data_IF_392787187859
#
_entry.id   IF_392787187859
#
_cell.length_a   1.000
_cell.length_b   1.000
_cell.length_c   1.000
_cell.angle_alpha   90.00
_cell.angle_beta   90.00
_cell.angle_gamma   90.00
#
_symmetry.space_group_name_H-M   'P 1'
#
loop_
_entity.id
_entity.type
_entity.pdbx_description
1 polymer ?
#
# COMPACT_ATOMS: atom_id res chain seq x y z
N UNK A 1 10.73 1.85 -40.75
CA UNK A 1 10.50 1.78 -39.32
C UNK A 1 9.44 1.27 -37.96
N UNK A 2 9.32 0.44 -36.98
CA UNK A 2 8.61 -0.26 -36.67
C UNK A 2 8.67 0.84 -35.25
N UNK A 3 7.60 0.91 -35.43
CA UNK A 3 6.85 2.21 -34.49
C UNK A 3 7.00 1.38 -33.17
N UNK A 4 7.86 1.38 -32.06
CA UNK A 4 7.84 0.83 -30.71
C UNK A 4 6.62 1.48 -30.23
N UNK A 5 5.58 0.55 -29.72
CA UNK A 5 4.33 1.09 -28.77
C UNK A 5 5.29 1.62 -27.53
N UNK A 6 4.73 3.18 -26.76
CA UNK A 6 5.41 3.71 -25.82
C UNK A 6 5.06 2.81 -24.50
N UNK A 7 6.60 2.44 -23.77
CA UNK A 7 6.23 1.70 -22.54
C UNK A 7 5.19 2.78 -21.73
N UNK A 8 3.91 2.08 -20.45
CA UNK A 8 3.56 2.13 -19.63
C UNK A 8 4.35 3.08 -18.69
N UNK A 9 4.03 4.03 -17.83
CA UNK A 9 4.85 4.66 -16.94
C UNK A 9 3.74 4.44 -15.81
N UNK A 10 4.41 3.72 -14.76
CA UNK A 10 3.87 3.60 -13.56
C UNK A 10 4.86 4.15 -12.61
N UNK A 11 4.14 4.90 -11.43
CA UNK A 11 4.50 5.62 -10.30
C UNK A 11 4.53 4.74 -9.00
N UNK A 12 5.26 4.35 -8.61
CA UNK A 12 4.86 3.48 -7.00
C UNK A 12 5.41 4.10 -6.11
N UNK A 13 4.49 4.94 -5.19
CA UNK A 13 5.08 5.46 -3.88
C UNK A 13 4.54 4.72 -2.90
N UNK A 14 6.09 4.46 -1.71
CA UNK A 14 6.29 3.28 -0.97
C UNK A 14 7.07 2.00 -1.97
N UNK A 15 7.36 2.28 -3.02
CA UNK A 15 8.16 1.20 -3.85
C UNK A 15 9.52 0.30 -3.64
N UNK A 16 10.11 0.94 -2.44
CA UNK A 16 11.04 0.51 -1.45
C UNK A 16 10.44 -0.07 -0.41
N UNK A 17 9.38 -0.28 -0.21
CA UNK A 17 8.70 -1.40 1.04
C UNK A 17 8.67 -2.52 0.47
N UNK A 18 7.98 -3.38 1.35
CA UNK A 18 8.02 -4.75 1.33
C UNK A 18 7.32 -5.00 -0.01
N UNK A 19 5.68 -5.09 -0.42
CA UNK A 19 5.24 -4.99 -1.01
C UNK A 19 5.16 -4.07 -2.76
N UNK A 20 5.48 -3.07 -2.37
CA UNK A 20 6.02 -2.00 -3.05
C UNK A 20 7.06 -2.23 -4.25
N UNK A 21 8.30 -2.81 -3.48
CA UNK A 21 9.80 -3.49 -4.30
C UNK A 21 8.76 -4.42 -5.33
N UNK A 22 8.17 -5.78 -4.66
CA UNK A 22 7.65 -6.88 -5.64
C UNK A 22 6.83 -5.68 -6.94
N UNK A 23 5.53 -4.77 -6.51
CA UNK A 23 5.31 -4.15 -7.13
C UNK A 23 5.95 -3.87 -8.51
N UNK A 24 7.11 -3.11 -7.80
CA UNK A 24 8.17 -2.65 -9.11
C UNK A 24 8.76 -4.06 -10.11
N UNK A 25 8.95 -4.85 -9.00
CA UNK A 25 9.89 -6.01 -9.89
C UNK A 25 8.40 -6.85 -11.09
N UNK A 26 7.73 -6.85 -10.40
CA UNK A 26 6.24 -7.10 -11.71
C UNK A 26 5.49 -6.35 -12.49
N UNK A 27 6.06 -4.82 -12.44
CA UNK A 27 5.50 -3.96 -13.61
C UNK A 27 7.30 -3.89 -14.47
N UNK A 28 7.95 -4.33 -14.05
CA UNK A 28 9.37 -4.29 -14.85
C UNK A 28 9.26 -5.28 -15.70
N UNK A 29 9.13 -6.45 -15.38
CA UNK A 29 8.83 -7.97 -15.97
C UNK A 29 7.74 -7.19 -16.82
N UNK A 30 6.80 -6.64 -17.29
CA UNK A 30 5.69 -6.43 -17.84
C UNK A 30 6.45 -5.12 -19.19
N UNK A 31 7.90 -4.40 -19.03
CA UNK A 31 8.32 -3.47 -19.86
C UNK A 31 8.10 -2.33 -19.55
N UNK A 32 7.06 -2.35 -18.50
CA UNK A 32 6.82 -0.74 -17.94
C UNK A 32 8.32 0.07 -17.62
N UNK A 33 7.75 1.33 -17.39
CA UNK A 33 8.94 2.38 -16.93
C UNK A 33 8.27 2.72 -15.83
N UNK A 34 9.57 2.16 -14.78
CA UNK A 34 8.61 2.43 -12.92
C UNK A 34 9.42 3.18 -12.98
N UNK A 35 9.05 4.25 -12.00
CA UNK A 35 9.51 4.98 -10.90
C UNK A 35 8.78 4.96 -9.80
N UNK A 36 10.07 4.46 -8.88
CA UNK A 36 10.30 4.46 -7.43
C UNK A 36 10.03 5.45 -6.53
N UNK A 37 9.18 5.50 -5.65
CA UNK A 37 9.45 6.61 -4.98
C UNK A 37 8.58 6.81 -3.34
N UNK A 38 10.02 7.06 -2.57
CA UNK A 38 10.01 7.34 -1.25
C UNK A 38 10.99 7.71 -0.84
N UNK A 39 11.18 8.23 0.93
CA UNK A 39 11.90 9.12 2.02
C UNK A 39 13.25 8.95 1.77
N UNK A 40 13.60 7.57 1.90
CA UNK A 40 15.23 6.78 1.13
C UNK A 40 15.57 6.40 -0.08
N UNK A 41 14.77 6.66 -1.06
CA UNK A 41 15.30 5.68 -2.47
C UNK A 41 15.00 4.71 -2.40
N UNK A 42 16.36 3.95 -3.21
CA UNK A 42 16.54 2.87 -3.06
C UNK A 42 16.39 1.67 -2.31
N UNK A 43 15.58 0.49 -2.28
CA UNK A 43 15.51 0.16 -0.93
C UNK A 43 17.17 -0.78 0.04
N UNK A 44 17.09 -0.25 0.88
CA UNK A 44 18.09 -1.67 1.67
C UNK A 44 17.57 -3.37 1.52
N UNK A 45 18.22 -3.88 0.33
CA UNK A 45 17.97 -4.87 0.03
C UNK A 45 17.17 -6.35 0.89
N UNK A 46 18.11 -5.88 1.63
CA UNK A 46 17.99 -7.34 3.22
C UNK A 46 17.01 -7.21 3.67
N UNK A 47 16.40 -5.71 3.94
CA UNK A 47 15.16 -5.78 4.17
C UNK A 47 13.88 -5.73 2.87
N UNK A 48 13.94 -6.04 2.11
CA UNK A 48 13.05 -6.23 1.16
C UNK A 48 13.16 -7.81 0.49
N UNK A 49 13.68 -8.09 0.58
CA UNK A 49 14.00 -9.16 -0.26
C UNK A 49 14.97 -10.38 0.11
N UNK A 50 15.02 -11.46 -0.22
CA UNK A 50 16.38 -12.81 0.38
C UNK A 50 17.22 -12.62 0.05
N UNK A 51 17.88 -11.71 -1.10
CA UNK A 51 18.95 -11.33 -1.80
C UNK A 51 19.36 -9.81 -0.51
N UNK A 52 20.96 -10.44 -0.23
CA UNK A 52 21.67 -9.12 0.58
C UNK A 52 21.96 -8.08 -0.24
N UNK A 53 22.02 -8.34 -1.66
CA UNK A 53 22.45 -6.90 -3.34
C UNK A 53 21.13 -6.97 -4.02
N UNK A 54 21.33 -6.17 -5.07
CA UNK A 54 20.15 -5.39 -5.69
C UNK A 54 20.09 -6.61 -6.55
N UNK A 55 19.04 -6.68 -6.70
CA UNK A 55 18.79 -8.31 -7.82
C UNK A 55 18.93 -7.42 -9.23
N UNK A 56 19.09 -7.93 -10.55
CA UNK A 56 19.07 -7.41 -11.64
C UNK A 56 17.89 -6.30 -12.07
N UNK A 57 16.64 -6.83 -11.51
CA UNK A 57 15.49 -6.11 -12.41
C UNK A 57 15.58 -4.70 -11.83
N UNK A 58 16.41 -4.47 -10.45
CA UNK A 58 16.12 -3.02 -9.92
C UNK A 58 16.77 -2.07 -10.47
N UNK A 59 17.41 -2.19 -10.89
CA UNK A 59 18.44 -1.46 -12.26
C UNK A 59 17.69 -0.77 -13.35
N UNK A 60 16.55 -1.75 -13.59
CA UNK A 60 15.24 -0.94 -14.80
C UNK A 60 14.05 0.15 -13.65
N UNK A 61 14.33 0.31 -12.27
CA UNK A 61 13.78 0.94 -11.63
C UNK A 61 14.32 2.29 -11.01
N UNK A 62 13.79 3.31 -11.97
CA UNK A 62 14.07 4.68 -11.39
C UNK A 62 13.89 4.66 -9.72
N UNK A 63 14.69 4.92 -9.06
CA UNK A 63 14.57 5.36 -7.16
C UNK A 63 14.66 7.07 -7.08
N UNK A 64 13.86 6.82 -6.70
CA UNK A 64 13.45 8.65 -5.96
C UNK A 64 13.64 8.50 -4.68
N UNK A 65 14.19 9.85 -4.16
CA UNK A 65 14.42 10.17 -3.33
C UNK A 65 13.25 11.32 -3.04
N UNK A 66 11.99 11.26 -2.26
CA UNK A 66 10.59 11.99 -2.27
C UNK A 66 10.27 12.40 -0.89
N UNK A 67 9.20 13.11 -0.40
CA UNK A 67 8.54 13.13 0.14
C UNK A 67 6.95 13.38 0.18
N UNK A 68 6.09 12.04 0.80
CA UNK A 68 4.62 12.15 -0.59
C UNK A 68 4.01 13.65 0.58
N UNK A 69 4.22 13.63 1.63
CA UNK A 69 3.89 14.87 2.74
C UNK A 69 3.95 16.56 1.84
N UNK A 70 4.92 16.29 0.83
CA UNK A 70 5.37 17.17 0.06
C UNK A 70 5.62 17.39 -1.38
N UNK A 71 4.57 17.73 -2.38
CA UNK A 71 4.04 17.36 -3.29
C UNK A 71 5.27 18.36 -4.69
N UNK A 72 5.98 19.27 -4.16
CA UNK A 72 7.25 19.65 -4.80
C UNK A 72 8.10 18.68 -4.51
N UNK A 73 8.30 17.80 -3.94
CA UNK A 73 9.27 16.81 -3.81
C UNK A 73 9.32 15.61 -5.43
N UNK A 74 8.14 15.25 -5.51
CA UNK A 74 7.88 14.22 -6.07
C UNK A 74 6.69 14.69 -7.76
N UNK A 75 5.76 16.13 -7.80
CA UNK A 75 5.27 16.28 -8.74
C UNK A 75 5.12 15.93 -10.15
N UNK A 76 6.57 16.31 -10.45
CA UNK A 76 7.72 16.05 -11.75
C UNK A 76 7.31 14.58 -12.41
N UNK A 77 7.96 13.75 -11.31
CA UNK A 77 7.36 12.04 -11.43
C UNK A 77 6.09 11.76 -12.06
N UNK A 78 5.23 12.43 -11.71
CA UNK A 78 4.02 12.57 -11.62
C UNK A 78 3.72 13.06 -13.46
N UNK A 79 4.24 13.73 -14.14
CA UNK A 79 3.94 13.71 -15.36
C UNK A 79 4.25 12.81 -16.46
N UNK A 80 3.05 12.45 -17.04
CA UNK A 80 3.25 11.55 -18.41
C UNK A 80 2.95 9.98 -17.62
N UNK A 81 2.92 9.68 -16.11
CA UNK A 81 2.38 8.74 -15.96
C UNK A 81 1.07 8.06 -16.55
N UNK A 82 1.14 6.98 -16.62
CA UNK A 82 -0.04 6.11 -17.08
C UNK A 82 -1.12 5.98 -15.84
N UNK A 83 -0.28 5.11 -14.81
CA UNK A 83 -0.78 4.94 -13.65
C UNK A 83 0.54 5.22 -12.51
N UNK A 84 -0.64 6.06 -11.16
CA UNK A 84 0.06 6.33 -9.93
C UNK A 84 -0.36 4.84 -8.92
N UNK A 85 0.48 4.58 -7.64
CA UNK A 85 0.43 3.50 -6.68
C UNK A 85 0.84 4.09 -5.73
N UNK A 86 -0.46 4.52 -4.66
CA UNK A 86 -0.14 4.37 -3.23
C UNK A 86 0.19 2.80 -2.12
N UNK A 87 1.69 2.56 -2.09
CA UNK A 87 1.59 1.64 -1.25
C UNK A 87 2.08 1.68 -0.14
N UNK A 88 1.79 2.84 0.71
CA UNK A 88 2.17 3.37 1.85
C UNK A 88 1.77 2.70 2.71
N UNK A 89 1.61 2.40 4.01
CA UNK A 89 1.00 2.04 5.03
C UNK A 89 1.94 1.79 6.56
N UNK A 90 1.55 1.85 7.73
CA UNK A 90 2.35 1.78 8.75
C UNK A 90 1.29 0.74 9.71
N UNK A 91 1.30 -0.08 10.28
CA UNK A 91 0.74 -0.83 10.72
C UNK A 91 0.97 -0.49 12.32
N UNK A 92 1.72 0.07 12.92
CA UNK A 92 1.83 0.86 14.44
C UNK A 92 2.22 2.09 14.30
N UNK A 93 1.33 2.72 14.63
CA UNK A 93 1.81 3.84 15.18
C UNK A 93 3.39 4.34 16.08
N UNK A 94 4.01 5.08 15.93
CA UNK A 94 5.08 5.69 16.50
C UNK A 94 5.72 5.03 17.50
N UNK A 95 4.51 4.49 18.26
CA UNK A 95 5.23 4.05 19.86
C UNK A 95 5.52 2.88 20.23
N UNK A 96 6.30 2.37 19.50
CA UNK A 96 7.17 1.35 19.38
C UNK A 96 8.53 1.54 19.92
N UNK A 97 8.86 2.75 19.93
CA UNK A 97 10.03 2.98 21.13
C UNK A 97 10.00 2.52 21.90
N UNK A 98 9.20 2.63 22.78
CA UNK A 98 9.46 1.94 24.77
C UNK A 98 9.75 0.75 24.80
N UNK A 99 8.94 -0.60 23.93
CA UNK A 99 9.46 -1.63 23.32
C UNK A 99 10.91 -2.07 23.05
N UNK A 100 11.06 -1.66 22.08
CA UNK A 100 12.27 -1.45 22.09
C UNK A 100 13.56 -1.02 22.62
N UNK A 101 13.11 -0.39 23.58
CA UNK A 101 14.23 0.56 24.95
C UNK A 101 13.87 -0.89 25.92
N UNK A 102 13.08 -1.69 25.98
CA UNK A 102 13.49 -2.77 27.29
C UNK A 102 12.71 -2.12 28.16
N UNK A 103 11.94 -0.94 28.19
CA UNK A 103 11.04 -0.36 28.84
C UNK A 103 9.17 -0.99 29.43
N UNK A 104 9.14 -1.68 28.61
CA UNK A 104 7.43 -2.55 28.44
C UNK A 104 7.68 -3.93 27.81
N UNK A 105 6.42 -4.97 28.72
CA UNK A 105 6.73 -6.24 27.70
C UNK A 105 6.06 -6.07 26.55
N UNK A 106 6.63 -6.92 25.67
CA UNK A 106 6.10 -6.98 24.34
C UNK A 106 5.08 -6.83 24.26
N UNK A 107 3.95 -7.19 25.50
CA UNK A 107 2.20 -7.77 25.24
C UNK A 107 1.46 -6.19 25.48
N UNK A 108 2.12 -5.29 26.50
CA UNK A 108 1.86 -4.14 26.80
C UNK A 108 1.88 -3.05 25.81
N UNK A 109 3.07 -2.88 25.16
CA UNK A 109 3.32 -2.62 23.63
C UNK A 109 2.59 -2.46 22.50
N UNK A 110 2.25 -3.61 22.35
CA UNK A 110 1.36 -3.99 21.68
C UNK A 110 -0.54 -3.10 22.05
N UNK A 111 -0.38 -4.06 23.22
CA UNK A 111 -2.05 -3.27 23.69
C UNK A 111 -2.15 -1.66 23.67
N UNK A 112 -1.14 -0.77 24.14
CA UNK A 112 -0.78 0.81 23.32
C UNK A 112 -1.19 1.02 22.08
N UNK A 113 0.00 -0.04 21.22
CA UNK A 113 -0.34 0.93 19.87
C UNK A 113 -1.40 0.00 18.79
N UNK A 114 -2.49 -0.56 19.54
CA UNK A 114 -3.50 -0.86 19.77
C UNK A 114 -5.02 0.16 19.76
N UNK A 115 -4.70 0.87 21.34
CA UNK A 115 -5.61 1.69 21.58
C UNK A 115 -6.40 2.55 21.11
N UNK A 116 -8.02 2.53 21.16
CA UNK A 116 -9.01 3.11 20.65
C UNK A 116 -9.15 5.00 20.87
N UNK A 117 -8.27 6.06 21.11
CA UNK A 117 -8.05 7.15 21.08
C UNK A 117 -6.55 7.91 20.95
N UNK A 118 -6.59 8.18 19.71
CA UNK A 118 -5.22 9.29 19.49
C UNK A 118 -5.79 10.44 18.45
N UNK A 119 -5.60 11.53 18.20
CA UNK A 119 -5.90 12.97 17.39
C UNK A 119 -5.48 12.89 15.79
N UNK A 120 -5.96 12.73 14.69
CA UNK A 120 -5.32 13.19 13.65
C UNK A 120 -4.77 14.39 13.05
N UNK A 121 -4.25 14.64 12.02
CA UNK A 121 -4.02 16.36 10.73
C UNK A 121 -5.06 17.12 12.34
N UNK A 122 -3.76 18.72 12.36
CA UNK A 122 -4.32 19.74 12.57
C UNK A 122 -5.24 20.72 11.38
N UNK A 123 -5.10 20.32 10.15
CA UNK A 123 -5.55 20.93 8.84
C UNK A 123 -6.55 19.69 8.01
N UNK A 124 -7.74 20.31 7.79
CA UNK A 124 -8.62 19.75 6.71
C UNK A 124 -8.05 19.59 5.56
N UNK A 125 -7.95 18.08 4.72
CA UNK A 125 -6.94 18.36 3.31
C UNK A 125 -7.67 19.00 2.40
N UNK A 126 -9.27 18.92 2.62
CA UNK A 126 -10.26 19.38 1.74
C UNK A 126 -10.42 21.06 1.52
N UNK A 127 -9.56 21.70 2.36
CA UNK A 127 -10.18 23.08 2.44
C UNK A 127 -9.00 23.48 2.51
N UNK A 128 -8.00 23.97 1.47
CA UNK A 128 -7.19 25.06 1.09
C UNK A 128 -7.50 25.98 -0.03
N UNK A 129 -7.51 27.29 0.37
CA UNK A 129 -7.59 28.69 -0.51
C UNK A 129 -6.29 28.16 -1.32
N UNK A 130 -6.79 28.50 -2.53
CA UNK A 130 -5.16 28.56 -4.13
C UNK A 130 -3.98 29.77 -3.16
N UNK A 131 -3.85 30.24 -2.17
CA UNK A 131 -3.08 31.22 -1.88
C UNK A 131 -2.42 31.50 -0.92
N UNK A 132 -1.78 30.07 -0.20
CA UNK A 132 -0.77 30.05 0.41
C UNK A 132 0.25 29.02 0.14
N UNK A 133 1.98 29.68 -0.39
CA UNK A 133 2.47 28.88 -0.93
C UNK A 133 3.07 27.82 0.17
N UNK A 134 2.51 27.16 0.11
CA UNK A 134 3.17 25.49 0.80
C UNK A 134 2.40 24.59 0.67
N UNK A 135 2.90 23.60 -0.15
CA UNK A 135 1.73 22.00 -0.02
C UNK A 135 1.40 20.90 0.75
N UNK A 136 2.68 21.29 1.81
CA UNK A 136 3.59 20.77 2.85
C UNK A 136 1.99 20.49 4.01
N UNK A 137 1.87 18.51 3.86
CA UNK A 137 0.53 18.37 5.44
C UNK A 137 2.03 18.06 6.63
N UNK A 138 1.77 18.85 7.50
CA UNK A 138 2.55 18.64 9.40
C UNK A 138 1.73 18.20 9.65
N UNK A 139 1.88 16.74 10.79
CA UNK A 139 1.74 16.32 11.60
C UNK A 139 1.13 16.58 12.82
N UNK A 140 -0.23 16.36 13.07
CA UNK A 140 -0.89 17.19 13.85
C UNK A 140 -0.87 17.25 15.42
N UNK A 141 0.34 16.59 15.58
CA UNK A 141 0.89 15.97 17.17
C UNK A 141 1.93 16.50 17.39
N UNK A 142 1.52 17.22 18.60
CA UNK A 142 2.87 17.66 19.05
C UNK A 142 4.37 17.14 19.54
N UNK A 143 4.59 16.09 19.24
CA UNK A 143 5.53 15.05 19.31
C UNK A 143 6.04 14.25 17.70
N UNK A 144 4.88 15.31 16.70
CA UNK A 144 5.65 14.56 15.49
C UNK A 144 5.58 13.18 14.93
N UNK A 145 4.53 12.56 15.73
CA UNK A 145 4.21 11.19 15.59
C UNK A 145 3.33 11.04 14.10
N UNK A 146 3.54 9.84 13.45
CA UNK A 146 2.93 9.71 11.94
C UNK A 146 1.94 8.89 12.59
N UNK A 147 0.55 9.06 12.25
CA UNK A 147 -0.90 8.63 12.47
C UNK A 147 -1.18 7.97 11.49
N UNK A 148 -2.46 7.16 12.01
CA UNK A 148 -2.99 5.70 10.69
C UNK A 148 -3.40 7.06 9.73
N UNK A 149 -4.56 7.98 10.29
CA UNK A 149 -4.88 8.97 9.99
C UNK A 149 -3.91 10.21 8.57
N UNK A 150 -2.64 10.26 9.34
CA UNK A 150 -1.83 11.02 7.97
C UNK A 150 -1.39 10.01 7.22
N UNK A 151 -0.49 8.95 7.28
CA UNK A 151 -0.39 7.71 6.58
C UNK A 151 -0.72 7.15 5.75
N UNK A 152 -2.05 6.50 6.37
CA UNK A 152 -2.69 6.05 5.46
C UNK A 152 -4.10 6.80 4.45
N UNK A 153 -4.67 7.63 5.15
CA UNK A 153 -6.14 8.26 4.63
C UNK A 153 -5.25 9.40 4.01
N UNK A 154 -4.14 10.52 4.60
CA UNK A 154 -4.35 11.61 4.17
C UNK A 154 -3.25 12.08 3.21
N UNK A 155 -1.99 11.04 3.06
CA UNK A 155 -0.92 11.33 2.30
C UNK A 155 -1.77 10.48 0.84
N UNK A 156 -2.57 9.36 1.06
CA UNK A 156 -3.59 8.58 -0.17
C UNK A 156 -4.09 9.48 -1.12
N UNK A 157 -4.93 10.57 -0.24
CA UNK A 157 -5.68 11.49 -0.80
C UNK A 157 -4.83 12.60 -1.35
N UNK A 158 -4.10 13.21 -0.77
CA UNK A 158 -3.20 13.85 -1.42
C UNK A 158 -2.17 13.04 -2.48
N UNK A 159 -1.94 12.39 -2.75
CA UNK A 159 -1.15 11.60 -3.96
C UNK A 159 -2.57 11.72 -5.06
N UNK A 160 -3.21 11.30 -4.71
CA UNK A 160 -4.38 11.10 -5.78
C UNK A 160 -4.73 12.43 -6.42
N UNK A 161 -4.48 13.69 -5.31
CA UNK A 161 -4.75 14.75 -6.09
C UNK A 161 -4.00 15.10 -6.84
N UNK A 162 -2.52 15.03 -6.17
CA UNK A 162 -1.79 15.29 -7.65
C UNK A 162 -1.63 15.02 -8.69
N UNK A 163 -1.96 13.01 -8.64
CA UNK A 163 -2.17 12.25 -9.61
C UNK A 163 -3.28 13.47 -10.58
N UNK A 164 -4.09 13.91 -10.22
CA UNK A 164 -5.56 13.91 -11.30
C UNK A 164 -4.91 15.15 -11.46
N UNK A 165 -4.26 15.98 -10.93
CA UNK A 165 -3.91 17.30 -11.63
C UNK A 165 -2.84 17.09 -12.66
N UNK A 166 -2.26 16.56 -12.51
CA UNK A 166 -1.17 15.38 -13.56
C UNK A 166 -1.33 14.84 -14.51
N UNK A 167 -3.06 14.54 -14.80
CA UNK A 167 -3.51 13.77 -15.83
C UNK A 167 -3.75 12.76 -16.05
N UNK A 168 -3.39 12.40 -14.71
CA UNK A 168 -2.98 10.78 -14.23
C UNK A 168 -4.37 9.98 -14.90
N UNK A 169 -4.34 8.74 -15.74
CA UNK A 169 -5.31 7.77 -16.05
C UNK A 169 -5.89 7.03 -14.73
N UNK A 170 -5.04 5.98 -14.22
CA UNK A 170 -5.22 5.11 -13.05
C UNK A 170 -4.62 5.44 -12.18
N UNK A 171 -5.47 5.30 -10.59
CA UNK A 171 -4.89 5.41 -9.45
C UNK A 171 -5.15 4.31 -8.53
N UNK A 172 -4.38 3.40 -8.34
CA UNK A 172 -4.21 2.35 -7.30
C UNK A 172 -4.24 2.55 -5.99
N UNK A 173 -4.44 2.15 -4.61
CA UNK A 173 -4.62 2.06 -3.73
C UNK A 173 -4.30 0.93 -3.14
N UNK A 174 -3.79 0.76 -2.32
CA UNK A 174 -3.20 -1.00 -1.28
C UNK A 174 -4.05 -0.62 -0.16
N UNK A 175 -5.02 -0.78 0.01
CA UNK A 175 -5.98 -0.98 1.31
C UNK A 175 -5.59 -2.22 1.96
N UNK A 176 -6.87 -2.53 2.80
CA UNK A 176 -6.81 -3.88 3.30
C UNK A 176 -8.12 -4.39 3.69
N UNK A 177 -7.94 -5.73 3.63
CA UNK A 177 -9.73 -6.60 3.92
C UNK A 177 -9.65 -6.34 5.30
N UNK A 178 -11.40 -6.26 5.93
CA UNK A 178 -11.31 -6.46 7.07
C UNK A 178 -11.05 -7.85 7.36
N UNK A 179 -10.44 -8.33 8.95
CA UNK A 179 -10.48 -9.43 9.22
C UNK A 179 -8.65 -9.89 9.58
N UNK A 180 -7.76 -9.25 9.59
CA UNK A 180 -6.43 -9.63 9.73
C UNK A 180 -5.88 -9.69 10.90
N UNK A 181 -5.37 -10.40 11.57
CA UNK A 181 -5.01 -10.74 12.79
C UNK A 181 -4.74 -9.18 13.25
N UNK A 182 -5.48 -8.80 14.91
CA UNK A 182 -5.05 -8.02 15.70
C UNK A 182 -4.75 -6.98 15.00
N UNK A 183 -5.50 -6.27 13.65
CA UNK A 183 -5.45 -4.45 13.19
C UNK A 183 -6.53 -3.90 14.14
N UNK A 184 -6.18 -2.79 14.47
CA UNK A 184 -7.20 -2.04 15.08
C UNK A 184 -8.60 -1.51 13.85
N UNK A 185 -9.77 -1.52 14.73
CA UNK A 185 -10.56 -0.89 13.64
C UNK A 185 -10.30 0.27 12.80
N UNK A 186 -9.57 1.08 14.13
CA UNK A 186 -9.08 2.67 13.10
C UNK A 186 -8.22 2.34 11.48
N UNK A 187 -7.89 1.46 11.97
CA UNK A 187 -6.61 1.20 11.27
C UNK A 187 -7.48 0.70 9.45
N UNK A 188 -8.34 0.06 9.56
CA UNK A 188 -9.35 -0.69 8.57
C UNK A 188 -9.89 0.79 7.86
N UNK A 189 -10.58 1.68 9.22
CA UNK A 189 -11.36 2.60 9.17
C UNK A 189 -10.66 4.00 7.93
N UNK A 190 -9.63 4.10 8.49
CA UNK A 190 -8.85 4.81 7.88
C UNK A 190 -8.42 5.18 6.53
N UNK A 191 -8.71 3.36 5.92
CA UNK A 191 -8.15 3.07 4.79
C UNK A 191 -9.24 3.25 3.79
N UNK A 192 -10.34 2.56 4.48
CA UNK A 192 -11.75 2.76 4.04
C UNK A 192 -12.37 4.60 3.83
N UNK A 193 -12.14 5.42 4.52
CA UNK A 193 -12.36 6.15 4.21
C UNK A 193 -11.22 7.56 3.33
N UNK A 194 -10.01 6.36 2.81
CA UNK A 194 -9.41 7.19 1.97
C UNK A 194 -9.99 6.25 0.78
N UNK A 195 -10.78 5.38 0.39
CA UNK A 195 -11.37 4.81 -1.05
C UNK A 195 -12.38 5.92 -1.25
N UNK A 196 -12.98 5.90 -0.42
CA UNK A 196 -14.38 6.67 -0.32
C UNK A 196 -13.99 8.05 -0.70
N UNK A 197 -12.76 8.68 -0.45
CA UNK A 197 -12.36 10.21 -0.63
C UNK A 197 -12.16 10.13 -2.12
N UNK A 198 -10.95 9.18 -2.19
CA UNK A 198 -10.62 9.03 -3.93
C UNK A 198 -11.65 8.70 -5.07
N UNK A 199 -12.60 7.97 -4.52
CA UNK A 199 -13.61 8.15 -5.55
C UNK A 199 -14.73 8.69 -5.54
N UNK A 200 -14.84 9.49 -4.52
CA UNK A 200 -16.08 10.56 -4.98
C UNK A 200 -15.30 11.69 -5.19
N UNK A 201 -13.67 12.02 -4.83
CA UNK A 201 -13.38 13.31 -5.48
C UNK A 201 -12.40 13.56 -6.80
N UNK A 202 -12.12 12.24 -7.04
CA UNK A 202 -11.09 11.84 -8.29
C UNK A 202 -11.73 10.88 -9.27
N UNK A 203 -13.40 11.08 -9.55
CA UNK A 203 -14.03 10.20 -10.65
C UNK A 203 -13.56 9.98 -12.06
N UNK A 204 -12.57 11.47 -12.47
CA UNK A 204 -11.76 11.22 -13.87
C UNK A 204 -11.17 10.12 -13.94
N UNK A 205 -10.42 9.92 -12.80
CA UNK A 205 -9.42 8.66 -12.72
C UNK A 205 -10.13 6.80 -12.33
N UNK A 206 -9.18 6.32 -13.50
CA UNK A 206 -9.97 5.00 -13.00
C UNK A 206 -9.36 5.04 -11.69
N UNK A 207 -9.81 4.55 -10.65
CA UNK A 207 -9.71 4.20 -9.50
C UNK A 207 -9.68 2.91 -9.38
N UNK A 208 -8.21 2.14 -8.48
CA UNK A 208 -8.69 0.31 -8.22
C UNK A 208 -8.18 0.37 -6.95
N UNK A 209 -8.96 -0.44 -5.79
CA UNK A 209 -8.42 -0.54 -3.93
C UNK A 209 -8.32 -2.01 -3.86
N UNK A 210 -7.46 -2.16 -3.66
CA UNK A 210 -7.33 -3.49 -3.25
C UNK A 210 -6.81 -4.01 -1.98
N UNK A 211 -7.70 -4.88 -1.40
CA UNK A 211 -7.65 -5.21 -0.71
C UNK A 211 -7.50 -6.37 0.24
N UNK A 212 -6.50 -6.41 -0.02
CA UNK A 212 -5.61 -7.84 0.24
C UNK A 212 -5.62 -8.06 2.07
N UNK A 213 -5.49 -9.36 2.28
CA UNK A 213 -5.73 -9.83 3.64
C UNK A 213 -4.27 -10.02 4.32
N UNK A 214 -4.04 -11.02 5.35
CA UNK A 214 -1.99 -10.38 5.88
C UNK A 214 -1.47 -10.84 4.61
N UNK A 215 -0.42 -10.55 4.70
CA UNK A 215 1.00 -10.55 3.22
C UNK A 215 2.12 -11.03 3.45
N UNK A 216 1.97 -12.35 3.51
CA UNK A 216 3.44 -13.06 3.57
C UNK A 216 4.39 -13.44 2.87
N UNK A 217 5.82 -13.77 2.73
CA UNK A 217 6.84 -13.76 2.14
C UNK A 217 7.97 -14.62 2.90
N UNK A 218 9.16 -15.75 2.31
CA UNK A 218 9.99 -15.86 2.65
C UNK A 218 11.21 -14.76 3.23
N UNK A 219 10.97 -13.66 2.68
CA UNK A 219 11.67 -12.53 2.66
C UNK A 219 11.86 -11.70 3.67
N UNK A 220 10.89 -12.32 4.73
CA UNK A 220 10.17 -11.74 5.98
C UNK A 220 10.05 -13.21 6.92
N UNK A 221 11.10 -13.19 7.66
CA UNK A 221 11.33 -14.85 8.25
C UNK A 221 9.66 -14.62 9.18
N UNK A 222 9.67 -13.52 10.18
CA UNK A 222 8.55 -13.50 11.09
C UNK A 222 7.42 -13.33 10.51
N UNK A 223 6.91 -13.39 9.39
CA UNK A 223 5.70 -13.39 8.64
C UNK A 223 5.22 -14.79 8.42
N UNK A 224 6.22 -15.72 8.29
CA UNK A 224 5.72 -17.14 7.94
C UNK A 224 5.22 -17.97 8.95
N UNK A 225 5.13 -18.12 10.05
CA UNK A 225 4.53 -18.68 11.51
C UNK A 225 3.33 -17.67 11.78
N UNK A 226 2.74 -16.41 10.86
CA UNK A 226 1.84 -15.68 11.23
C UNK A 226 0.68 -16.12 9.89
N UNK A 227 1.69 -15.96 8.98
CA UNK A 227 0.70 -16.48 7.99
C UNK A 227 0.06 -18.24 8.24
N UNK A 228 0.55 -18.99 8.93
CA UNK A 228 0.87 -20.44 9.16
C UNK A 228 -1.14 -20.36 9.89
N UNK A 229 -0.52 -19.47 11.45
CA UNK A 229 -1.78 -19.24 12.21
C UNK A 229 -2.80 -18.71 11.79
N UNK A 230 -2.64 -17.48 10.66
CA UNK A 230 -3.77 -16.74 9.67
C UNK A 230 -4.80 -17.68 9.18
N UNK A 231 -3.93 -18.60 8.58
CA UNK A 231 -4.50 -19.83 7.53
C UNK A 231 -5.08 -20.65 8.27
N UNK A 232 -4.73 -21.05 9.05
CA UNK A 232 -5.44 -21.82 10.28
C UNK A 232 -6.51 -21.45 10.81
N UNK A 233 -6.60 -20.63 10.91
CA UNK A 233 -8.07 -19.45 11.67
C UNK A 233 -9.06 -19.81 10.23
N UNK A 234 -8.29 -18.87 9.53
CA UNK A 234 -9.48 -18.96 7.81
C UNK A 234 -10.00 -20.21 7.92
N UNK A 235 -9.14 -21.38 7.50
CA UNK A 235 -9.63 -23.03 7.34
C UNK A 235 -10.76 -23.19 8.44
N UNK A 236 -10.21 -23.05 9.79
CA UNK A 236 -11.50 -23.08 10.79
C UNK A 236 -13.04 -22.30 10.89
N UNK A 237 -12.22 -21.09 10.35
CA UNK A 237 -13.82 -20.16 10.05
C UNK A 237 -14.36 -20.95 8.78
N UNK A 238 -13.74 -21.04 8.07
CA UNK A 238 -14.63 -21.49 6.52
C UNK A 238 -14.98 -22.80 6.58
N UNK A 239 -14.68 -24.04 7.83
CA UNK A 239 -15.15 -24.93 7.78
C UNK A 239 -16.50 -24.70 8.82
N UNK A 240 -16.72 -23.66 9.70
CA UNK A 240 -17.62 -23.76 10.58
C UNK A 240 -18.84 -22.89 9.69
N UNK A 241 -18.88 -22.24 8.67
CA UNK A 241 -19.91 -21.71 7.81
C UNK A 241 -20.02 -20.16 8.31
N UNK A 242 -18.21 -19.80 8.82
CA UNK A 242 -18.48 -18.24 9.13
C UNK A 242 -18.89 -18.07 10.62
N UNK A 243 -19.37 -19.11 11.54
CA UNK A 243 -19.67 -18.81 12.68
C UNK A 243 -18.97 -18.85 14.17
N UNK A 244 -17.62 -18.76 13.65
CA UNK A 244 -16.41 -17.89 14.57
C UNK A 244 -15.88 -16.95 13.89
N UNK A 245 -16.46 -16.02 12.91
CA UNK A 245 -16.11 -14.61 12.70
C UNK A 245 -16.72 -13.48 14.39
N UNK A 246 -17.17 -14.18 15.49
CA UNK A 246 -17.66 -12.95 16.16
C UNK A 246 -15.91 -13.68 17.57
N UNK A 247 -15.72 -14.68 17.46
CA UNK A 247 -14.60 -15.06 18.54
C UNK A 247 -13.23 -14.35 18.09
N UNK A 248 -13.10 -14.88 16.64
CA UNK A 248 -11.77 -14.05 16.12
C UNK A 248 -11.25 -12.77 15.76
N UNK A 249 -12.26 -11.95 15.80
CA UNK A 249 -12.77 -10.27 15.00
C UNK A 249 -12.79 -11.05 14.09
N UNK A 250 -13.37 -10.21 13.00
CA UNK A 250 -14.03 -10.58 11.23
C UNK A 250 -12.80 -11.88 10.63
N UNK A 251 -12.53 -12.83 11.42
CA UNK A 251 -11.15 -13.62 11.50
C UNK A 251 -11.40 -14.66 10.01
N UNK A 252 -9.91 -14.16 9.35
CA UNK A 252 -9.66 -15.50 8.53
C UNK A 252 -9.46 -14.39 7.27
N UNK A 253 -9.31 -13.34 7.06
CA UNK A 253 -8.65 -13.36 5.53
C UNK A 253 -7.82 -14.16 5.17
N UNK A 254 -7.96 -14.68 4.01
CA UNK A 254 -7.07 -15.76 3.26
C UNK A 254 -5.52 -14.87 3.59
N UNK A 255 -4.97 -15.33 3.77
CA UNK A 255 -3.28 -14.95 3.63
C UNK A 255 -2.78 -14.81 2.47
N UNK A 256 -2.09 -14.04 1.88
CA UNK A 256 -1.38 -14.14 0.67
C UNK A 256 -0.66 -13.79 -0.12
N UNK A 257 0.73 -14.60 -0.71
CA UNK A 257 2.29 -14.06 -0.66
C UNK A 257 2.55 -12.71 -1.32
N UNK A 258 2.52 -11.64 -0.89
CA UNK A 258 3.07 -10.73 -1.27
C UNK A 258 3.13 -10.48 -2.74
N UNK A 259 3.95 -12.06 -3.52
CA UNK A 259 4.48 -11.36 -4.66
C UNK A 259 2.99 -11.41 -5.75
N UNK A 260 2.06 -12.61 -5.43
CA UNK A 260 1.53 -12.40 -5.73
C UNK A 260 0.57 -11.55 -6.16
N UNK A 261 -0.19 -10.92 -4.91
CA UNK A 261 -0.88 -9.56 -4.83
C UNK A 261 0.08 -8.84 -5.74
N UNK A 262 1.02 -8.57 -5.75
CA UNK A 262 2.17 -7.66 -7.12
C UNK A 262 1.77 -7.57 -8.17
N UNK A 263 1.70 -8.66 -8.65
CA UNK A 263 1.23 -9.42 -9.60
C UNK A 263 -0.25 -8.83 -10.12
N UNK A 264 -0.80 -9.28 -9.45
CA UNK A 264 -2.55 -8.79 -9.49
C UNK A 264 -2.35 -7.54 -9.32
N UNK A 265 -1.43 -6.64 -8.48
CA UNK A 265 -1.60 -5.24 -9.16
C UNK A 265 -1.16 -4.47 -10.38
N UNK A 266 -0.41 -5.18 -10.95
CA UNK A 266 0.05 -4.87 -12.00
C UNK A 266 -1.12 -5.17 -13.06
N UNK A 267 -1.52 -6.66 -12.71
CA UNK A 267 -2.32 -7.13 -14.00
C UNK A 267 -3.37 -5.80 -13.90
N UNK A 268 -4.37 -5.84 -12.89
CA UNK A 268 -5.55 -4.76 -12.51
C UNK A 268 -5.49 -3.56 -13.17
N UNK A 269 -4.26 -2.68 -13.17
CA UNK A 269 -3.80 -1.62 -14.13
C UNK A 269 -3.04 -2.00 -15.50
N UNK A 270 -3.09 -2.92 -15.74
CA UNK A 270 -2.99 -3.77 -17.15
C UNK A 270 -4.22 -3.30 -17.94
N UNK A 271 -5.56 -4.04 -17.77
CA UNK A 271 -7.15 -4.50 -17.62
C UNK A 271 -7.50 -3.13 -17.43
N UNK A 272 -8.23 -2.73 -18.81
CA UNK A 272 -9.11 -1.66 -18.81
C UNK A 272 -10.02 -1.82 -17.96
N UNK A 273 -10.87 -2.86 -17.71
CA UNK A 273 -12.19 -3.05 -17.55
C UNK A 273 -12.08 -2.96 -15.69
N UNK A 274 -10.79 -3.13 -15.05
CA UNK A 274 -10.66 -3.45 -13.19
C UNK A 274 -10.78 -1.88 -12.90
N UNK A 275 -11.90 -1.83 -12.61
CA UNK A 275 -12.07 -0.63 -11.22
C UNK A 275 -12.99 -1.14 -9.99
N UNK A 276 -12.92 0.11 -9.03
CA UNK A 276 -13.30 0.22 -7.50
C UNK A 276 -12.41 -0.94 -6.49
N UNK A 277 -13.22 -1.53 -5.72
CA UNK A 277 -12.99 -2.42 -4.56
C UNK A 277 -12.60 -3.59 -5.29
N UNK A 278 -11.54 -4.16 -5.53
CA UNK A 278 -11.01 -5.15 -5.28
C UNK A 278 -10.66 -6.39 -4.16
N UNK A 279 -11.47 -7.32 -3.59
CA UNK A 279 -11.15 -8.30 -2.43
C UNK A 279 -10.58 -9.33 -3.12
N UNK A 280 -10.20 -9.99 -1.52
CA UNK A 280 -8.99 -10.87 -2.12
C UNK A 280 -9.17 -12.36 -3.36
N UNK A 281 -10.77 -12.65 -3.42
CA UNK A 281 -10.67 -13.85 -4.37
C UNK A 281 -10.09 -12.72 -5.91
N UNK A 282 -10.83 -11.70 -5.86
CA UNK A 282 -10.17 -11.06 -7.62
C UNK A 282 -8.87 -10.56 -7.50
N UNK A 283 -8.50 -10.20 -6.52
CA UNK A 283 -6.66 -10.61 -6.33
C UNK A 283 -6.08 -11.69 -6.36
N UNK A 284 -6.43 -12.68 -6.52
CA UNK A 284 -6.12 -14.23 -7.07
C UNK A 284 -6.19 -14.46 -8.53
N UNK A 285 -7.80 -14.11 -9.11
CA UNK A 285 -8.15 -14.25 -10.04
C UNK A 285 -7.09 -13.08 -11.21
N UNK A 286 -6.94 -12.19 -10.68
CA UNK A 286 -5.77 -11.21 -11.05
C UNK A 286 -4.56 -11.82 -11.73
N UNK A 287 -4.35 -12.04 -10.47
CA UNK A 287 -2.41 -13.13 -10.35
C UNK A 287 -2.59 -14.20 -11.08
N UNK A 288 -3.68 -15.30 -11.50
CA UNK A 288 -3.67 -16.18 -12.05
C UNK A 288 -3.90 -16.07 -13.16
N UNK A 289 -4.33 -14.71 -14.02
CA UNK A 289 -4.11 -14.28 -15.40
C UNK A 289 -3.27 -13.79 -15.83
N UNK A 290 -2.73 -12.82 -15.19
CA UNK A 290 -1.25 -12.25 -15.20
C UNK A 290 -0.19 -13.66 -15.06
N UNK A 291 -0.05 -14.78 -14.72
CA UNK A 291 0.73 -15.90 -14.63
C UNK A 291 0.59 -16.57 -16.01
N UNK A 292 -0.91 -16.60 -16.43
CA UNK A 292 -0.94 -17.71 -17.52
C UNK A 292 -0.40 -16.87 -18.80
N UNK A 293 -1.11 -15.51 -18.88
CA UNK A 293 -0.40 -14.51 -20.12
C UNK A 293 0.81 -14.87 -20.06
N UNK A 294 2.60 -14.82 -19.03
CA UNK A 294 3.83 -14.83 -18.84
C UNK A 294 3.97 -16.35 -19.57
N UNK A 295 3.15 -17.60 -19.25
CA UNK A 295 3.13 -18.35 -20.31
C UNK A 295 3.03 -18.80 -21.76
N UNK A 296 2.33 -17.86 -22.52
CA UNK A 296 2.33 -17.68 -23.52
C UNK A 296 3.33 -17.03 -24.53
#
# INVERSE_FOLDING_TARGET
MATTAAKKKLVVCGGNGFLGSRICKAAVARDWDVVSISRSGEPSWPSVSAHSTAPPWSQSVTWRRANILQPSTYQSDLQSADAVIHSMGILLEADYKGVLQGKESPISGLRRAFSSTKQGSNTNPMQQPKDSGSDAIEPGEHDGQITYELMNRDSAILLAREANAAGVKSFAYISAAAGAPILPARYIKTKREAEDSIATNFPKMRNLFFRPGFLFDSSRAFTIPMAAVTYGGFIVNSLTGGNLTWLMGAGGAKPLKADLVAEAVVEGLGDGSVKGPIEIKEIEELANRGWRRGML
#
